data_IF_874167506366
#
_entry.id   IF_874167506366
#
_cell.length_a   1.000
_cell.length_b   1.000
_cell.length_c   1.000
_cell.angle_alpha   90.00
_cell.angle_beta   90.00
_cell.angle_gamma   90.00
#
_symmetry.space_group_name_H-M   'P 1'
#
loop_
_entity.id
_entity.type
_entity.pdbx_description
1 polymer ?
#
# COMPACT_ATOMS: atom_id res chain seq x y z
N UNK A 1 15.96 7.83 4.80
CA UNK A 1 15.80 7.09 4.17
C UNK A 1 15.77 7.19 2.46
N UNK A 2 16.85 6.60 2.42
CA UNK A 2 17.52 6.38 0.96
C UNK A 2 16.61 5.35 0.10
N UNK A 3 16.30 5.62 -0.93
CA UNK A 3 15.84 4.87 -1.93
C UNK A 3 16.29 4.80 -3.43
N UNK A 4 16.76 3.75 -3.50
CA UNK A 4 16.90 3.56 -5.08
C UNK A 4 15.88 3.05 -6.28
N UNK A 5 16.26 3.71 -7.70
CA UNK A 5 15.21 3.58 -8.40
C UNK A 5 14.50 2.18 -8.56
N UNK A 6 14.95 1.18 -8.37
CA UNK A 6 14.62 0.09 -8.36
C UNK A 6 13.74 -0.66 -7.44
N UNK A 7 13.91 -0.13 -6.03
CA UNK A 7 13.46 -0.11 -4.86
C UNK A 7 12.00 0.68 -5.25
N UNK A 8 12.11 2.02 -5.68
CA UNK A 8 10.85 2.64 -5.89
C UNK A 8 9.89 1.77 -7.05
N UNK A 9 10.28 1.10 -8.19
CA UNK A 9 9.72 0.53 -9.35
C UNK A 9 9.37 -0.15 -8.50
N UNK A 10 9.88 -1.51 -8.04
CA UNK A 10 9.38 -2.68 -6.85
C UNK A 10 8.41 -2.44 -6.15
N UNK A 11 8.16 -1.11 -5.30
CA UNK A 11 6.88 -1.03 -4.63
C UNK A 11 5.60 -0.42 -5.19
N UNK A 12 6.00 0.39 -6.25
CA UNK A 12 5.04 0.79 -6.89
C UNK A 12 4.04 -0.63 -7.77
N UNK A 13 4.98 -1.33 -8.43
CA UNK A 13 4.46 -2.85 -8.74
C UNK A 13 3.71 -3.41 -7.88
N UNK A 14 4.23 -3.82 -6.22
CA UNK A 14 3.66 -4.25 -5.37
C UNK A 14 2.61 -3.55 -4.79
N UNK A 15 2.57 -2.66 -5.13
CA UNK A 15 1.19 -1.71 -4.07
C UNK A 15 -0.12 -1.64 -5.27
N UNK A 16 0.23 -1.82 -6.35
CA UNK A 16 -1.04 -1.77 -7.32
C UNK A 16 -0.99 -3.47 -7.50
N UNK A 17 -0.36 -4.21 -7.72
CA UNK A 17 -0.72 -5.67 -8.26
C UNK A 17 -0.64 -6.37 -7.15
N UNK A 18 -0.11 -6.61 -5.88
CA UNK A 18 -0.15 -7.80 -4.95
C UNK A 18 -1.59 -8.20 -4.64
N UNK A 19 -1.33 -9.36 -4.44
CA UNK A 19 -3.19 -9.91 -4.23
C UNK A 19 -3.88 -9.38 -2.64
N UNK A 20 -2.56 -9.95 -1.51
CA UNK A 20 -3.04 -9.51 -0.44
C UNK A 20 -3.01 -7.62 -0.31
N UNK A 21 -4.27 -7.50 -0.04
CA UNK A 21 -4.75 -5.87 0.77
C UNK A 21 -3.48 -5.46 1.06
N UNK A 22 -3.14 -6.53 2.47
CA UNK A 22 -2.15 -5.95 3.55
C UNK A 22 -0.93 -5.64 3.15
N UNK A 23 -0.97 -6.14 2.11
CA UNK A 23 0.53 -6.10 1.73
C UNK A 23 0.71 -4.96 0.36
N UNK A 24 -0.04 -4.94 -0.24
CA UNK A 24 -0.83 -3.54 -0.93
C UNK A 24 -0.34 -2.38 -0.05
N UNK A 25 -1.17 -2.24 1.14
CA UNK A 25 -1.17 -0.79 1.87
C UNK A 25 0.11 -0.97 2.53
N UNK A 26 0.71 -1.60 2.94
CA UNK A 26 2.17 -1.73 3.18
C UNK A 26 3.26 -0.85 2.14
N UNK A 27 3.15 -1.77 1.16
CA UNK A 27 3.82 -1.10 -0.04
C UNK A 27 3.49 0.19 -0.20
N UNK A 28 2.44 0.68 -0.42
CA UNK A 28 2.17 2.00 -0.55
C UNK A 28 2.43 3.02 0.58
N UNK A 29 2.48 2.92 1.89
CA UNK A 29 3.14 3.35 2.69
C UNK A 29 4.84 3.64 2.70
N UNK A 30 5.18 2.72 2.28
CA UNK A 30 6.31 2.89 2.06
C UNK A 30 7.06 3.30 0.81
N UNK A 31 6.19 3.27 -0.49
CA UNK A 31 6.28 4.15 -1.71
C UNK A 31 6.05 5.35 -1.84
N UNK A 32 4.69 6.02 -1.14
CA UNK A 32 4.46 6.94 -0.58
C UNK A 32 5.90 8.06 -0.13
N UNK A 33 6.28 6.84 1.33
CA UNK A 33 7.58 7.93 2.20
C UNK A 33 8.97 7.73 1.11
N UNK A 34 9.07 7.30 -0.03
CA UNK A 34 10.48 7.29 -1.21
C UNK A 34 9.99 8.96 -1.86
N UNK A 35 8.91 8.94 -2.28
CA UNK A 35 8.06 10.10 -3.19
C UNK A 35 8.08 11.40 -2.18
N UNK A 36 8.65 11.58 -0.70
CA UNK A 36 8.79 12.53 -0.10
C UNK A 36 7.61 13.03 0.71
N UNK A 37 6.65 12.39 0.62
CA UNK A 37 5.18 12.39 1.44
C UNK A 37 5.56 12.40 2.81
N UNK A 38 4.99 13.39 3.60
CA UNK A 38 4.54 13.70 4.70
C UNK A 38 4.29 12.63 5.63
N UNK A 39 4.71 12.16 7.13
CA UNK A 39 3.80 11.13 7.73
C UNK A 39 2.35 11.54 8.10
N UNK A 40 1.68 12.50 7.79
CA UNK A 40 0.29 12.77 8.20
C UNK A 40 -0.44 12.79 6.64
N UNK A 41 0.55 13.21 5.71
CA UNK A 41 -0.62 12.75 4.48
C UNK A 41 -0.91 11.28 3.82
N UNK A 42 0.48 10.39 3.79
CA UNK A 42 0.78 9.62 3.74
C UNK A 42 -0.37 8.43 5.01
N UNK A 43 -0.38 9.35 5.95
CA UNK A 43 -1.63 8.38 6.76
C UNK A 43 -3.26 8.99 6.42
N UNK A 44 -3.13 9.90 5.79
CA UNK A 44 -4.55 10.14 5.13
C UNK A 44 -5.16 9.32 3.99
N UNK A 45 -4.20 9.44 3.23
CA UNK A 45 -3.74 8.60 1.42
C UNK A 45 -4.19 7.02 1.60
N UNK A 46 -3.85 6.71 3.14
CA UNK A 46 -3.88 5.09 3.21
C UNK A 46 -4.90 4.58 3.98
N UNK A 47 -5.31 5.21 4.47
CA UNK A 47 -5.93 5.46 5.97
C UNK A 47 -5.63 4.58 7.01
N UNK A 48 -4.34 5.16 7.54
CA UNK A 48 -3.94 4.51 8.61
C UNK A 48 -3.47 5.32 9.27
N UNK A 49 -3.65 4.92 11.00
CA UNK A 49 -2.97 5.44 11.78
C UNK A 49 -1.44 5.58 11.48
N UNK A 50 -0.93 7.00 12.51
CA UNK A 50 0.46 7.23 12.79
C UNK A 50 1.34 6.10 13.47
N UNK A 51 0.60 5.36 14.29
CA UNK A 51 1.08 4.34 14.61
C UNK A 51 1.38 3.37 13.91
N UNK A 52 0.58 2.75 13.22
CA UNK A 52 0.48 1.99 12.36
C UNK A 52 1.49 2.14 11.17
N UNK A 53 1.68 3.19 11.09
CA UNK A 53 2.57 4.06 9.58
C UNK A 53 4.08 3.63 10.16
N UNK A 54 4.66 4.08 11.19
CA UNK A 54 5.58 3.49 11.68
C UNK A 54 6.24 2.46 11.97
N UNK A 55 5.23 1.58 12.40
CA UNK A 55 5.64 0.06 12.49
C UNK A 55 5.54 -0.36 11.31
N UNK A 56 4.97 -0.09 9.98
CA UNK A 56 5.30 -0.25 8.89
C UNK A 56 6.78 0.05 7.80
N UNK A 57 7.00 1.52 8.42
CA UNK A 57 8.15 1.66 7.95
C UNK A 57 9.35 1.36 8.43
N UNK A 58 9.48 0.98 10.24
CA UNK A 58 10.37 -0.15 10.98
C UNK A 58 10.75 -0.96 10.33
N UNK A 59 9.83 -1.83 9.95
CA UNK A 59 9.32 -3.15 9.58
C UNK A 59 10.17 -3.45 8.02
N UNK A 60 9.92 -2.15 7.39
CA UNK A 60 10.98 -1.77 5.81
C UNK A 60 12.31 -1.54 6.19
N UNK A 61 12.43 -0.72 7.60
CA UNK A 61 14.31 -0.80 7.25
C UNK A 61 14.52 -1.90 7.60
N UNK A 62 14.18 -2.90 8.58
CA UNK A 62 14.74 -4.02 9.77
C UNK A 62 14.78 -4.87 8.51
N UNK A 63 14.18 -5.20 7.14
CA UNK A 63 13.87 -6.32 6.77
C UNK A 63 14.14 -5.61 5.32
N UNK A 64 14.24 -4.28 5.03
CA UNK A 64 13.69 -4.16 3.61
C UNK A 64 13.01 -4.89 2.56
N UNK A 65 12.56 -5.17 1.37
CA UNK A 65 12.05 -5.33 0.62
C UNK A 65 11.18 -7.09 1.06
N UNK A 66 12.19 -7.62 1.97
CA UNK A 66 11.76 -9.12 2.26
C UNK A 66 10.41 -9.06 3.21
N UNK A 67 10.26 -7.56 3.88
CA UNK A 67 9.06 -7.17 4.53
C UNK A 67 7.44 -8.03 3.87
N UNK A 68 7.83 -8.13 2.41
CA UNK A 68 6.34 -7.78 2.00
C UNK A 68 6.45 -9.38 1.72
N UNK A 69 7.25 -10.73 1.88
CA UNK A 69 7.27 -11.78 1.14
C UNK A 69 6.47 -12.49 2.42
N UNK A 70 6.83 -12.53 3.66
CA UNK A 70 6.31 -13.28 5.01
C UNK A 70 4.65 -13.82 4.88
N UNK A 71 3.93 -13.15 4.23
CA UNK A 71 2.52 -13.38 4.42
C UNK A 71 2.10 -14.01 3.08
N UNK A 72 1.61 -15.62 3.67
CA UNK A 72 0.80 -15.96 2.61
C UNK A 72 -0.36 -15.24 2.62
N UNK A 73 -1.03 -14.97 1.77
CA UNK A 73 -2.56 -14.42 1.47
C UNK A 73 -3.46 -15.46 1.86
N UNK A 74 -4.23 -14.72 2.88
CA UNK A 74 -5.08 -16.02 3.41
C UNK A 74 -6.53 -14.97 2.39
N UNK A 75 -6.38 -14.25 1.93
CA UNK A 75 -7.35 -13.52 1.12
C UNK A 75 -8.04 -14.16 -0.46
N UNK A 76 -8.69 -14.86 -0.47
CA UNK A 76 -9.52 -15.37 -1.77
C UNK A 76 -10.63 -14.28 -1.69
N UNK A 77 -10.54 -13.17 -2.53
CA UNK A 77 -11.59 -12.53 -2.87
C UNK A 77 -13.15 -13.51 -3.41
N UNK A 78 -13.44 -13.31 -2.72
CA UNK A 78 -14.87 -13.40 -3.08
C UNK A 78 -15.50 -12.31 -4.05
N UNK A 79 -15.75 -13.22 -5.70
CA UNK A 79 -16.38 -12.54 -6.41
C UNK A 79 -17.35 -11.81 -6.47
N UNK A 80 -17.14 -10.38 -5.54
CA UNK A 80 -18.06 -9.45 -5.76
C UNK A 80 -18.85 -9.14 -6.98
N UNK A 81 -20.06 -9.60 -7.22
CA UNK A 81 -20.68 -9.50 -8.46
C UNK A 81 -21.27 -7.84 -8.63
N UNK A 82 -21.55 -7.20 -9.81
CA UNK A 82 -21.06 -6.13 -10.16
C UNK A 82 -22.32 -5.32 -9.23
N UNK A 83 -22.22 -3.82 -9.38
CA UNK A 83 -23.26 -3.28 -10.21
C UNK A 83 -22.96 -1.54 -9.00
N UNK A 84 -22.04 -0.49 -9.98
CA UNK A 84 -22.41 0.25 -9.17
C UNK A 84 -23.32 1.01 -10.53
N UNK A 85 -24.90 0.69 -10.12
CA UNK A 85 -25.58 1.32 -10.67
C UNK A 85 -25.29 2.99 -10.93
N UNK A 86 -24.98 3.38 -12.02
CA UNK A 86 -24.32 5.28 -12.48
C UNK A 86 -26.03 5.33 -12.45
N UNK A 87 -25.85 6.73 -11.27
CA UNK A 87 -26.49 8.08 -11.32
C UNK A 87 -26.53 8.91 -12.48
N UNK A 88 -27.86 9.11 -13.24
CA UNK A 88 -27.54 10.01 -14.62
C UNK A 88 -28.50 10.86 -13.94
N UNK A 89 -28.36 11.77 -12.80
CA UNK A 89 -29.13 12.93 -12.63
C UNK A 89 -29.04 13.98 -13.60
N UNK A 90 -29.62 14.92 -14.22
CA UNK A 90 -30.21 16.28 -14.75
C UNK A 90 -29.87 16.51 -15.89
N UNK A 91 -30.45 16.61 -17.42
CA UNK A 91 -31.23 17.75 -17.61
C UNK A 91 -31.97 17.64 -18.17
#
# INVERSE_FOLDING_TARGET
MEFTKEEIEYLRDISMNHTDPKIRKRAWTVYLKSLKYSHKEIGHIVGLSQKTLRRYLQAHQDKGCASFRERKSLYTPKQVGGVCRGNKGGV
#
